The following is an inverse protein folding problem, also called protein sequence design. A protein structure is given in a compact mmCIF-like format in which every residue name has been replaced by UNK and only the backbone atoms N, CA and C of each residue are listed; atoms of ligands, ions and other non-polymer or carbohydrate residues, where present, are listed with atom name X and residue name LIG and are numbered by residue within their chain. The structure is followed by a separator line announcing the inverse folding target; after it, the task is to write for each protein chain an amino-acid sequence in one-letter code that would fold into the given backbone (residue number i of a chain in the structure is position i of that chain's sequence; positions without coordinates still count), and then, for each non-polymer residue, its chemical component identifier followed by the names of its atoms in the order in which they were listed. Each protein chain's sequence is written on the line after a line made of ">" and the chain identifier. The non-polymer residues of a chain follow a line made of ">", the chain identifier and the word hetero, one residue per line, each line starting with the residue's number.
data_IF_110693794360
#
_entry.id   IF_110693794360
#
_cell.length_a   1.000
_cell.length_b   1.000
_cell.length_c   1.000
_cell.angle_alpha   90.00
_cell.angle_beta   90.00
_cell.angle_gamma   90.00
#
_symmetry.space_group_name_H-M   'P 1'
#
loop_
_entity.id
_entity.type
_entity.pdbx_description
1 polymer ?
#
# COMPACT_ATOMS: atom_id res chain seq x y z
N UNK A 1 20.43 -12.24 -26.32
CA UNK A 1 19.00 -12.60 -26.26
C UNK A 1 18.35 -13.26 -24.51
N UNK A 2 17.66 -11.95 -23.98
CA UNK A 2 17.12 -12.21 -23.01
C UNK A 2 16.22 -13.61 -23.39
N UNK A 3 15.98 -14.44 -22.13
CA UNK A 3 15.24 -15.72 -21.91
C UNK A 3 13.70 -15.24 -21.84
N UNK A 4 12.74 -15.58 -22.98
CA UNK A 4 11.17 -15.55 -23.38
C UNK A 4 10.67 -14.83 -21.94
N UNK A 5 10.84 -15.48 -20.90
CA UNK A 5 10.48 -15.52 -19.73
C UNK A 5 10.47 -13.85 -19.06
N UNK A 6 11.87 -13.46 -18.93
CA UNK A 6 12.21 -11.88 -18.88
C UNK A 6 11.70 -10.96 -19.36
N UNK A 7 11.04 -11.23 -20.50
CA UNK A 7 10.63 -10.34 -21.49
C UNK A 7 9.40 -10.50 -20.84
N UNK A 8 8.59 -11.57 -21.19
CA UNK A 8 7.12 -11.59 -21.36
C UNK A 8 6.96 -10.88 -19.61
N UNK A 9 7.53 -10.98 -18.78
CA UNK A 9 7.50 -10.30 -17.43
C UNK A 9 8.00 -9.18 -17.35
N UNK A 10 8.96 -8.45 -18.20
CA UNK A 10 8.42 -6.90 -18.15
C UNK A 10 7.34 -6.07 -18.95
N UNK A 11 7.24 -7.04 -19.83
CA UNK A 11 5.91 -6.73 -20.54
C UNK A 11 4.38 -6.32 -19.81
N UNK A 12 4.70 -7.98 -19.20
CA UNK A 12 3.50 -7.83 -17.94
C UNK A 12 3.27 -6.37 -17.15
N UNK A 13 4.67 -6.13 -16.76
CA UNK A 13 4.36 -4.96 -15.39
C UNK A 13 4.33 -3.68 -16.02
N UNK A 14 4.79 -3.46 -17.60
CA UNK A 14 4.45 -2.48 -18.12
C UNK A 14 2.32 -2.04 -18.83
N UNK A 15 2.12 -3.44 -18.87
CA UNK A 15 0.43 -3.39 -19.10
C UNK A 15 0.17 -2.83 -18.10
N UNK A 16 0.39 -3.80 -17.11
CA UNK A 16 -0.27 -3.46 -15.38
C UNK A 16 -0.40 -1.87 -15.34
N UNK A 17 0.85 -1.49 -14.61
CA UNK A 17 0.91 -0.37 -14.61
C UNK A 17 0.07 0.31 -15.72
N UNK A 18 0.36 0.36 -16.83
CA UNK A 18 -0.91 1.43 -17.46
C UNK A 18 -1.84 0.89 -17.35
N UNK A 19 -2.59 -0.09 -16.80
CA UNK A 19 -3.90 -0.50 -16.76
C UNK A 19 -4.49 -0.27 -15.43
N UNK A 20 -3.73 0.25 -14.92
CA UNK A 20 -3.62 1.10 -13.18
C UNK A 20 -3.62 1.97 -12.82
N UNK A 21 -3.33 2.87 -14.24
CA UNK A 21 -2.95 4.05 -14.34
C UNK A 21 -1.47 5.11 -13.55
N UNK A 22 -0.38 3.59 -13.52
CA UNK A 22 0.64 3.73 -13.23
C UNK A 22 1.11 4.17 -11.70
N UNK A 23 0.37 2.92 -11.16
CA UNK A 23 0.22 2.93 -9.53
C UNK A 23 1.89 2.67 -9.22
N UNK A 24 1.80 2.95 -7.96
CA UNK A 24 3.21 3.41 -7.18
C UNK A 24 3.54 2.22 -6.72
N UNK A 25 2.38 0.79 -6.41
CA UNK A 25 2.39 -0.30 -6.05
C UNK A 25 1.26 -1.31 -6.40
N UNK A 26 1.47 -2.39 -6.72
CA UNK A 26 0.30 -3.17 -7.36
C UNK A 26 0.03 -4.56 -6.42
N UNK A 27 -0.84 -5.40 -6.26
CA UNK A 27 -0.57 -7.18 -6.58
C UNK A 27 -0.07 -7.33 -7.13
N UNK A 28 0.12 -8.92 -6.74
CA UNK A 28 1.03 -9.87 -8.18
C UNK A 28 0.66 -11.24 -8.09
N UNK A 29 0.44 -11.74 -9.26
CA UNK A 29 0.50 -13.16 -9.12
C UNK A 29 1.59 -14.45 -9.00
N UNK A 30 2.34 -13.88 -8.14
CA UNK A 30 3.38 -15.19 -7.62
C UNK A 30 2.78 -16.33 -6.91
N UNK A 31 3.66 -17.57 -7.33
CA UNK A 31 3.32 -19.21 -7.18
C UNK A 31 3.33 -19.53 -5.27
N UNK A 32 3.96 -18.39 -5.11
CA UNK A 32 3.84 -18.60 -3.09
C UNK A 32 3.03 -17.59 -3.09
N UNK A 33 3.17 -16.02 -3.17
CA UNK A 33 2.30 -15.21 -2.96
C UNK A 33 0.91 -14.95 -3.06
N UNK A 34 0.46 -16.08 -4.22
CA UNK A 34 -1.13 -16.18 -4.75
C UNK A 34 -1.65 -14.71 -4.77
N UNK A 35 -1.21 -13.40 -4.98
CA UNK A 35 -1.78 -12.11 -4.79
C UNK A 35 -1.79 -11.70 -3.25
N UNK A 36 -1.95 -12.25 -2.45
CA UNK A 36 -2.19 -12.19 -0.83
C UNK A 36 -1.02 -11.59 -0.19
N UNK A 37 0.38 -11.44 -0.83
CA UNK A 37 1.37 -10.70 -0.28
C UNK A 37 1.09 -9.16 -0.46
N UNK A 38 1.50 -8.22 0.31
CA UNK A 38 1.45 -6.79 0.18
C UNK A 38 1.85 -5.78 -1.27
N UNK A 39 1.11 -5.26 -1.83
CA UNK A 39 1.47 -4.32 -3.02
C UNK A 39 2.92 -3.73 -2.77
N UNK A 40 3.39 -4.20 -4.33
CA UNK A 40 4.66 -3.42 -4.25
C UNK A 40 5.04 -2.75 -5.41
N UNK A 41 6.35 -2.08 -5.56
CA UNK A 41 6.58 -0.76 -6.68
C UNK A 41 7.06 -1.94 -7.70
N UNK A 42 6.57 -1.37 -8.50
CA UNK A 42 6.93 -2.44 -10.07
C UNK A 42 8.04 -2.56 -10.37
N UNK A 43 9.35 -2.47 -9.48
CA UNK A 43 10.68 -3.02 -9.85
C UNK A 43 11.11 -4.21 -9.15
N UNK A 44 10.17 -3.89 -7.66
CA UNK A 44 10.25 -5.08 -6.66
C UNK A 44 9.14 -6.28 -7.18
N UNK A 45 7.87 -5.91 -7.89
CA UNK A 45 7.23 -6.90 -8.25
C UNK A 45 8.23 -7.38 -9.60
N UNK A 46 8.91 -7.04 -10.45
CA UNK A 46 9.35 -7.58 -11.36
C UNK A 46 10.50 -8.53 -10.58
N UNK A 47 10.85 -8.40 -9.58
CA UNK A 47 11.81 -8.76 -9.11
C UNK A 47 12.25 -9.76 -8.67
N UNK A 48 10.49 -9.71 -7.79
CA UNK A 48 10.28 -11.20 -6.86
C UNK A 48 9.56 -11.85 -7.96
N UNK A 49 9.17 -11.78 -9.21
CA UNK A 49 8.55 -12.87 -10.09
C UNK A 49 9.84 -13.45 -10.63
N UNK A 50 10.81 -12.90 -11.36
CA UNK A 50 12.12 -12.95 -11.68
C UNK A 50 12.57 -14.35 -10.94
N UNK A 51 12.51 -14.13 -9.60
CA UNK A 51 13.41 -15.13 -8.46
C UNK A 51 12.59 -16.19 -7.97
N UNK A 52 11.12 -16.53 -8.09
CA UNK A 52 9.82 -17.22 -7.55
C UNK A 52 8.96 -17.19 -8.69
N UNK A 53 8.91 -16.99 -10.06
CA UNK A 53 7.43 -17.11 -11.06
C UNK A 53 6.38 -16.79 -10.65
N UNK A 54 5.79 -16.45 -11.71
CA UNK A 54 4.50 -15.97 -11.40
C UNK A 54 3.82 -17.81 -11.32
N UNK A 55 2.36 -17.41 -10.92
CA UNK A 55 1.71 -18.33 -10.66
C UNK A 55 0.85 -18.92 -11.99
N UNK A 56 0.85 -19.81 -12.24
CA UNK A 56 0.68 -20.60 -13.61
C UNK A 56 -0.94 -20.47 -13.76
N UNK A 57 -1.90 -20.97 -12.60
CA UNK A 57 -3.26 -21.12 -12.09
C UNK A 57 -3.87 -19.70 -12.61
N UNK A 58 -2.64 -18.45 -12.24
CA UNK A 58 -3.59 -17.27 -12.38
C UNK A 58 -3.70 -16.71 -13.91
N UNK A 59 -4.71 -17.28 -14.88
CA UNK A 59 -5.12 -17.47 -15.90
C UNK A 59 -6.17 -15.76 -16.37
N UNK A 60 -6.91 -15.44 -14.97
CA UNK A 60 -7.52 -14.42 -15.27
C UNK A 60 -6.86 -13.44 -13.94
N UNK A 61 -7.41 -12.10 -14.74
CA UNK A 61 -6.95 -10.92 -14.00
C UNK A 61 -7.96 -10.54 -13.12
N UNK A 62 -8.10 -10.86 -12.21
CA UNK A 62 -9.54 -10.45 -11.06
C UNK A 62 -9.17 -10.12 -9.48
N UNK A 63 -7.75 -10.42 -9.42
CA UNK A 63 -7.26 -9.93 -7.92
C UNK A 63 -6.02 -8.60 -7.97
N UNK A 64 -6.30 -7.31 -7.95
CA UNK A 64 -5.52 -6.39 -8.45
C UNK A 64 -4.81 -5.83 -7.74
N UNK A 65 -5.51 -6.49 -6.11
CA UNK A 65 -4.63 -5.85 -4.54
C UNK A 65 -4.92 -4.19 -4.47
N UNK A 66 -6.11 -4.08 -5.07
CA UNK A 66 -6.57 -2.42 -4.47
C UNK A 66 -7.17 -2.95 -3.63
N UNK A 67 -7.34 -1.73 -2.99
CA UNK A 67 -8.25 -2.00 -1.65
C UNK A 67 -9.72 -1.28 -1.54
N UNK A 68 -10.62 -2.44 -1.00
CA UNK A 68 -11.51 -2.35 -1.23
C UNK A 68 -12.04 -0.63 -0.68
N UNK A 69 -12.94 -0.03 -1.98
CA UNK A 69 -13.40 0.83 -1.66
C UNK A 69 -14.62 0.26 -0.49
N UNK A 70 -14.48 0.72 0.59
CA UNK A 70 -15.33 0.99 1.36
C UNK A 70 -16.26 2.07 1.30
N UNK A 71 -17.84 1.88 0.43
CA UNK A 71 -18.15 2.99 0.39
C UNK A 71 -18.70 3.69 1.50
N UNK A 72 -18.41 4.70 2.33
CA UNK A 72 -19.01 4.97 3.30
C UNK A 72 -19.98 5.81 2.66
N UNK A 73 -21.03 5.65 2.42
CA UNK A 73 -22.17 6.57 2.17
C UNK A 73 -22.92 6.41 3.60
N UNK A 74 -21.92 7.50 4.73
CA UNK A 74 -22.29 7.19 6.04
C UNK A 74 -21.04 7.98 6.98
N UNK A 75 -21.98 9.45 6.39
CA UNK A 75 -21.03 10.58 7.73
C UNK A 75 -21.24 10.69 8.54
N UNK A 76 -20.10 11.21 9.01
CA UNK A 76 -18.98 11.71 10.34
C UNK A 76 -18.11 10.52 11.82
N UNK A 77 -17.04 10.99 11.35
CA UNK A 77 -16.60 11.55 12.48
C UNK A 77 -14.94 11.84 11.94
N UNK A 78 -14.28 13.16 12.00
CA UNK A 78 -12.72 12.98 12.08
C UNK A 78 -12.39 12.84 13.51
N UNK A 79 -11.55 12.10 14.05
CA UNK A 79 -10.28 12.01 14.69
C UNK A 79 -9.51 10.93 15.25
N UNK A 80 -8.47 10.57 15.56
CA UNK A 80 -7.30 11.18 15.31
C UNK A 80 -6.25 10.39 15.44
N UNK A 81 -5.28 10.26 15.12
CA UNK A 81 -3.81 9.59 14.90
C UNK A 81 -3.42 9.88 16.36
N UNK A 82 -2.99 9.04 17.36
CA UNK A 82 -2.39 9.13 18.67
C UNK A 82 -0.95 8.64 18.00
N UNK A 83 0.09 9.56 18.03
CA UNK A 83 1.62 9.60 18.19
C UNK A 83 1.89 10.68 18.30
N UNK A 84 2.75 11.16 18.92
CA UNK A 84 3.14 12.68 20.01
C UNK A 84 4.70 13.01 19.42
N UNK A 85 4.87 14.11 19.22
CA UNK A 85 5.93 14.89 19.78
C UNK A 85 6.15 16.26 20.55
N UNK A 86 6.68 16.49 21.57
CA UNK A 86 6.31 17.61 21.81
C UNK A 86 6.70 18.58 21.19
N UNK A 87 5.79 19.78 21.79
CA UNK A 87 6.02 21.38 21.13
C UNK A 87 5.79 21.89 22.73
N UNK A 88 6.76 22.46 23.69
CA UNK A 88 6.89 23.59 24.64
C UNK A 88 6.67 25.09 23.88
N UNK A 89 5.35 25.74 24.24
CA UNK A 89 5.07 27.07 24.65
C UNK A 89 4.25 27.25 25.40
N UNK A 90 4.62 27.75 26.46
CA UNK A 90 4.52 29.26 26.67
C UNK A 90 3.21 29.66 26.42
N UNK A 91 1.64 30.14 27.10
CA UNK A 91 2.17 31.16 28.66
C UNK A 91 0.60 31.49 29.12
N UNK A 92 0.61 31.87 30.73
CA UNK A 92 -0.24 32.35 31.18
C UNK A 92 -2.10 31.96 31.12
N UNK A 93 -2.10 31.49 32.71
CA UNK A 93 -3.62 32.22 33.00
C UNK A 93 -3.87 31.68 34.54
N UNK A 94 -3.00 32.10 35.66
CA UNK A 94 -4.12 32.46 36.58
C UNK A 94 -5.56 32.07 37.03
N UNK A 95 -5.35 31.82 38.39
CA UNK A 95 -6.58 31.93 39.57
C UNK A 95 -6.84 30.02 39.97
N UNK A 96 -5.99 30.23 41.39
CA UNK A 96 -6.60 29.52 42.09
C UNK A 96 -6.04 29.06 43.41
N UNK A 97 -7.05 30.34 44.12
CA UNK A 97 -7.03 30.98 45.53
C UNK A 97 -6.85 28.95 46.67
N UNK A 98 -5.76 28.61 47.27
CA UNK A 98 -6.48 27.82 49.19
C UNK A 98 -4.98 27.81 49.53
N UNK A 99 -5.29 28.21 50.74
CA UNK A 99 -4.91 28.99 52.29
C UNK A 99 -3.74 27.81 52.53
N UNK A 100 -2.75 27.60 53.47
CA UNK A 100 -2.25 27.03 54.86
C UNK A 100 -0.82 27.02 54.44
N UNK A 101 0.25 28.11 55.47
CA UNK A 101 -0.05 28.02 57.32
C UNK A 101 0.35 29.22 57.32
#
# INVERSE_FOLDING_TARGET
>A
GGIPYQDALKNFIDIVSQKLGNPSKFGFPCVDCKNLALPLPPNEVHLHLLNRSMDRTYTEWVFHGEPAIISNDGDVHQEGATHGSEQFSGEANIEGDAHQD
#
